data_IF_336509787336
#
_entry.id   IF_336509787336
#
_cell.length_a   1.000
_cell.length_b   1.000
_cell.length_c   1.000
_cell.angle_alpha   90.00
_cell.angle_beta   90.00
_cell.angle_gamma   90.00
#
_symmetry.space_group_name_H-M   'P 1'
#
loop_
_entity.id
_entity.type
_entity.pdbx_description
1 polymer ?
#
# COMPACT_ATOMS: atom_id res chain seq x y z
N UNK A 1 -7.72 -8.58 56.29
CA UNK A 1 -8.74 -8.68 55.62
C UNK A 1 -8.47 -9.54 53.84
N UNK A 2 -8.22 -11.01 54.42
CA UNK A 2 -8.07 -11.28 52.94
C UNK A 2 -9.74 -11.23 52.52
N UNK A 3 -9.70 -11.04 51.37
CA UNK A 3 -10.94 -11.41 50.27
C UNK A 3 -10.99 -12.93 49.84
N UNK A 4 -11.67 -13.69 50.86
CA UNK A 4 -12.11 -15.14 50.56
C UNK A 4 -13.01 -15.29 49.28
N UNK A 5 -12.97 -15.87 47.93
CA UNK A 5 -14.13 -15.45 47.22
C UNK A 5 -13.97 -16.85 47.03
N UNK A 6 -15.95 -17.42 47.78
CA UNK A 6 -15.96 -18.58 47.32
C UNK A 6 -16.27 -19.03 46.20
N UNK A 7 -15.92 -20.10 45.28
CA UNK A 7 -16.20 -20.81 44.43
C UNK A 7 -17.76 -20.45 43.52
N UNK A 8 -18.59 -20.76 44.55
CA UNK A 8 -19.74 -20.49 44.01
C UNK A 8 -19.93 -19.30 43.67
N UNK A 9 -18.90 -18.21 43.19
CA UNK A 9 -18.95 -16.85 42.64
C UNK A 9 -18.05 -17.03 41.25
N UNK A 10 -17.77 -18.36 40.62
CA UNK A 10 -16.76 -18.04 39.74
C UNK A 10 -17.83 -19.09 38.60
N UNK A 11 -19.11 -19.35 38.99
CA UNK A 11 -20.60 -19.42 37.85
C UNK A 11 -21.07 -17.86 37.59
N UNK A 12 -21.37 -16.81 39.05
CA UNK A 12 -21.60 -15.74 39.18
C UNK A 12 -21.47 -14.78 38.91
N UNK A 13 -19.97 -14.72 39.04
CA UNK A 13 -19.44 -13.38 38.51
C UNK A 13 -18.25 -14.17 37.40
N UNK A 14 -19.04 -13.60 36.34
CA UNK A 14 -18.00 -13.44 34.93
C UNK A 14 -17.05 -12.60 34.80
N UNK A 15 -15.79 -13.78 35.50
CA UNK A 15 -14.07 -13.31 35.18
C UNK A 15 -13.71 -14.13 34.76
N UNK A 16 -13.28 -13.53 33.48
CA UNK A 16 -13.37 -14.41 32.30
C UNK A 16 -11.01 -14.72 33.04
N UNK A 17 -10.46 -15.84 32.78
CA UNK A 17 -9.77 -16.50 32.94
C UNK A 17 -9.39 -17.54 34.28
N UNK A 18 -10.49 -17.86 35.19
CA UNK A 18 -10.65 -18.29 36.44
C UNK A 18 -11.23 -19.76 35.93
N UNK A 19 -10.25 -21.32 36.60
CA UNK A 19 -10.41 -22.46 36.42
C UNK A 19 -10.28 -22.95 37.87
N UNK A 20 -10.92 -24.14 38.09
CA UNK A 20 -11.25 -25.21 39.53
C UNK A 20 -10.08 -26.63 38.93
N UNK A 21 -9.06 -27.02 39.94
CA UNK A 21 -8.43 -27.82 39.58
C UNK A 21 -8.77 -28.88 39.85
N UNK A 22 -9.40 -29.20 41.67
CA UNK A 22 -10.63 -30.36 42.07
C UNK A 22 -11.72 -29.54 42.37
N UNK A 23 -12.66 -30.74 42.15
CA UNK A 23 -14.45 -30.64 42.29
C UNK A 23 -14.51 -30.22 43.32
N UNK A 24 -13.97 -29.91 44.42
CA UNK A 24 -14.51 -29.73 46.15
C UNK A 24 -13.44 -28.59 46.56
N UNK A 25 -12.38 -28.15 46.14
CA UNK A 25 -11.49 -26.87 46.15
C UNK A 25 -12.07 -25.68 46.25
N UNK A 26 -12.11 -24.63 47.20
CA UNK A 26 -12.53 -23.61 47.23
C UNK A 26 -12.36 -22.41 46.70
N UNK A 27 -10.98 -22.31 45.77
CA UNK A 27 -9.99 -21.92 45.48
C UNK A 27 -10.06 -21.74 43.86
N UNK A 28 -10.53 -20.79 43.19
CA UNK A 28 -10.41 -20.94 41.85
C UNK A 28 -8.75 -20.43 41.57
N UNK A 29 -8.05 -20.65 40.56
CA UNK A 29 -6.87 -20.18 39.97
C UNK A 29 -6.78 -19.53 38.77
N UNK A 30 -6.44 -18.56 38.41
CA UNK A 30 -5.62 -17.52 37.24
C UNK A 30 -5.14 -18.64 36.17
N UNK A 31 -5.83 -19.21 35.05
CA UNK A 31 -4.81 -19.61 34.34
C UNK A 31 -4.03 -18.54 33.36
N UNK A 32 -2.36 -19.41 33.30
CA UNK A 32 -1.06 -18.41 32.30
C UNK A 32 -1.73 -18.06 31.35
N UNK A 33 -1.26 -16.61 31.06
CA UNK A 33 -1.85 -15.50 30.15
C UNK A 33 -1.79 -16.60 28.77
N UNK A 34 -1.10 -17.04 28.25
CA UNK A 34 -1.41 -18.02 27.53
C UNK A 34 -2.07 -18.89 27.09
N UNK A 35 -2.88 -19.53 28.15
CA UNK A 35 -3.89 -20.46 28.17
C UNK A 35 -5.23 -19.83 28.62
N UNK A 36 -6.42 -20.36 28.47
CA UNK A 36 -7.59 -20.26 28.70
C UNK A 36 -8.53 -21.53 29.49
N UNK A 37 -9.63 -20.75 30.25
CA UNK A 37 -10.25 -21.88 30.94
C UNK A 37 -11.39 -23.09 29.68
N UNK A 38 -11.27 -24.34 30.29
CA UNK A 38 -12.63 -24.94 28.93
C UNK A 38 -13.93 -24.27 29.21
N UNK A 39 -14.51 -24.99 28.71
CA UNK A 39 -16.23 -24.75 28.84
C UNK A 39 -16.40 -25.29 29.99
N UNK A 40 -16.01 -26.30 30.83
CA UNK A 40 -16.29 -26.85 32.32
C UNK A 40 -15.48 -26.03 33.34
N UNK A 41 -14.43 -24.91 32.86
CA UNK A 41 -13.47 -24.29 34.17
C UNK A 41 -12.91 -25.43 34.84
N UNK A 42 -12.72 -26.19 33.98
CA UNK A 42 -11.31 -27.70 34.94
C UNK A 42 -10.19 -27.78 34.15
N UNK A 43 -10.06 -26.87 33.52
CA UNK A 43 -8.32 -27.09 33.19
C UNK A 43 -8.03 -25.69 32.14
N UNK A 44 -7.16 -25.34 32.01
CA UNK A 44 -6.11 -24.61 31.06
C UNK A 44 -5.97 -25.19 29.99
N UNK A 45 -6.55 -24.40 28.79
CA UNK A 45 -6.09 -25.17 27.23
C UNK A 45 -5.47 -24.00 26.81
N UNK A 46 -4.77 -23.88 25.73
CA UNK A 46 -4.05 -23.13 25.03
C UNK A 46 -4.15 -22.30 24.46
N UNK A 47 -4.88 -21.29 24.35
CA UNK A 47 -5.37 -19.73 23.42
C UNK A 47 -4.72 -20.10 22.38
N UNK A 48 -6.20 -20.14 21.35
CA UNK A 48 -5.82 -20.27 19.73
C UNK A 48 -5.53 -19.00 18.55
N UNK A 49 -4.57 -19.18 18.10
CA UNK A 49 -3.49 -18.07 17.10
C UNK A 49 -4.59 -17.60 16.20
N UNK A 50 -4.43 -16.32 15.93
CA UNK A 50 -5.52 -16.14 15.08
C UNK A 50 -4.56 -14.82 14.46
N UNK A 51 -4.49 -15.04 13.27
CA UNK A 51 -3.92 -14.10 11.84
C UNK A 51 -4.28 -14.54 10.92
N UNK A 52 -4.11 -13.76 9.57
CA UNK A 52 -4.40 -13.70 7.80
C UNK A 52 -3.67 -15.12 7.56
N UNK A 53 -4.59 -15.98 8.15
CA UNK A 53 -4.01 -17.17 7.31
C UNK A 53 -3.81 -17.33 5.90
N UNK A 54 -3.05 -18.24 5.28
CA UNK A 54 -2.93 -18.30 3.99
C UNK A 54 -3.90 -19.13 3.61
N UNK A 55 -4.06 -20.23 4.22
CA UNK A 55 -4.94 -21.09 3.65
C UNK A 55 -6.73 -21.16 3.78
N UNK A 56 -6.68 -20.93 5.60
CA UNK A 56 -8.30 -21.08 6.21
C UNK A 56 -9.23 -20.11 5.89
N UNK A 57 -8.56 -18.68 5.61
CA UNK A 57 -9.85 -17.50 5.38
C UNK A 57 -9.73 -17.64 4.39
N UNK A 58 -11.17 -17.30 3.66
CA UNK A 58 -11.26 -17.10 2.30
C UNK A 58 -10.85 -15.55 1.96
N UNK A 59 -10.46 -14.59 2.65
CA UNK A 59 -10.57 -13.56 2.31
C UNK A 59 -8.94 -13.25 1.88
N UNK A 60 -7.95 -14.08 2.56
CA UNK A 60 -6.75 -13.81 2.17
C UNK A 60 -6.69 -14.44 0.83
N UNK A 61 -7.18 -15.51 0.59
CA UNK A 61 -7.23 -16.31 -0.97
C UNK A 61 -7.74 -15.44 -1.97
N UNK A 62 -8.61 -14.80 -1.83
CA UNK A 62 -9.11 -13.89 -2.51
C UNK A 62 -8.44 -12.94 -2.92
N UNK A 63 -7.67 -12.37 -1.93
CA UNK A 63 -6.69 -11.22 -1.96
C UNK A 63 -5.32 -11.00 -2.48
N UNK A 64 -4.91 -12.82 -2.61
CA UNK A 64 -3.85 -13.11 -3.07
C UNK A 64 -4.23 -13.46 -4.28
N UNK A 65 -5.25 -14.19 -4.94
CA UNK A 65 -5.55 -14.19 -6.12
C UNK A 65 -6.23 -13.06 -6.94
N UNK A 66 -6.65 -11.98 -6.30
CA UNK A 66 -6.42 -10.41 -7.15
C UNK A 66 -4.83 -10.12 -7.49
N UNK A 67 -4.48 -10.01 -6.08
CA UNK A 67 -3.04 -9.51 -6.29
C UNK A 67 -1.92 -9.98 -7.18
N UNK A 68 -2.21 -11.75 -7.72
CA UNK A 68 -1.42 -12.35 -8.68
C UNK A 68 -2.00 -11.80 -9.86
N UNK A 69 -3.01 -11.70 -10.09
CA UNK A 69 -3.96 -11.36 -11.05
C UNK A 69 -3.54 -9.60 -11.64
N UNK A 70 -3.62 -8.52 -10.86
CA UNK A 70 -2.85 -7.64 -10.79
C UNK A 70 -1.47 -7.46 -11.49
N UNK A 71 -0.14 -8.58 -10.54
CA UNK A 71 0.88 -8.66 -11.20
C UNK A 71 0.97 -9.47 -12.64
N UNK A 72 0.05 -10.32 -13.44
CA UNK A 72 0.28 -11.05 -14.27
C UNK A 72 0.05 -10.04 -15.04
N UNK A 73 -1.14 -8.79 -14.55
CA UNK A 73 -1.59 -7.64 -15.99
C UNK A 73 -0.72 -7.09 -16.24
N UNK A 74 0.24 -6.45 -15.15
CA UNK A 74 1.30 -5.55 -14.82
C UNK A 74 2.31 -5.89 -15.37
N UNK A 75 2.92 -7.18 -15.31
CA UNK A 75 3.60 -7.79 -16.31
C UNK A 75 3.48 -7.77 -17.50
N UNK A 76 2.11 -8.47 -18.25
CA UNK A 76 1.89 -8.20 -19.44
C UNK A 76 2.27 -6.62 -20.13
N UNK A 77 1.60 -5.68 -19.47
CA UNK A 77 2.01 -4.30 -19.60
C UNK A 77 2.70 -3.65 -19.98
N UNK A 78 3.92 -4.40 -19.17
CA UNK A 78 5.78 -4.14 -18.75
C UNK A 78 6.00 -4.56 -19.94
N UNK A 79 6.03 -6.24 -20.50
CA UNK A 79 6.44 -6.55 -21.75
C UNK A 79 5.96 -5.83 -22.86
N UNK A 80 4.49 -5.08 -23.07
CA UNK A 80 4.33 -4.24 -24.50
C UNK A 80 5.18 -3.19 -24.63
N UNK A 81 5.53 -2.86 -23.11
CA UNK A 81 6.10 -1.37 -23.44
C UNK A 81 7.54 -1.38 -23.54
N UNK A 82 8.12 -3.04 -23.25
CA UNK A 82 9.54 -3.04 -23.90
C UNK A 82 9.29 -3.66 -25.21
N UNK A 83 8.15 -4.01 -25.93
CA UNK A 83 8.28 -4.75 -27.40
C UNK A 83 7.88 -3.20 -28.16
N UNK A 84 7.82 -2.68 -27.54
CA UNK A 84 7.57 -1.09 -28.40
C UNK A 84 8.03 0.09 -27.70
N UNK A 85 9.07 -0.53 -27.28
CA UNK A 85 10.34 0.45 -26.55
C UNK A 85 10.43 1.58 -27.64
N UNK A 86 10.54 1.48 -28.79
CA UNK A 86 11.30 2.53 -29.96
C UNK A 86 9.85 3.26 -30.54
N UNK A 87 8.57 2.86 -30.07
CA UNK A 87 7.66 3.61 -30.91
C UNK A 87 7.76 4.94 -29.98
N UNK A 88 7.11 6.12 -30.96
CA UNK A 88 7.19 7.82 -30.28
C UNK A 88 6.46 7.68 -29.18
N UNK A 89 5.19 6.96 -28.86
CA UNK A 89 4.40 7.06 -28.15
C UNK A 89 5.13 6.95 -26.71
N UNK A 90 5.80 5.67 -26.43
CA UNK A 90 6.40 5.67 -25.02
C UNK A 90 7.81 6.17 -25.11
N UNK A 91 8.57 6.60 -26.37
CA UNK A 91 9.70 7.96 -26.00
C UNK A 91 9.00 9.46 -25.77
N UNK A 92 7.41 9.80 -25.98
CA UNK A 92 7.14 10.58 -25.83
C UNK A 92 6.65 10.75 -24.22
N UNK A 93 6.18 9.87 -23.86
CA UNK A 93 6.14 9.37 -22.40
C UNK A 93 7.22 8.88 -21.44
N UNK A 94 8.20 10.00 -21.44
CA UNK A 94 9.80 9.90 -20.32
C UNK A 94 9.42 7.73 -19.65
N UNK A 95 10.43 7.23 -20.44
CA UNK A 95 10.34 5.76 -20.48
C UNK A 95 10.87 5.43 -19.51
N UNK A 96 11.89 6.29 -18.62
CA UNK A 96 12.57 5.78 -17.42
C UNK A 96 11.35 5.94 -16.09
N UNK A 97 10.45 7.16 -16.17
CA UNK A 97 9.36 7.22 -14.91
C UNK A 97 8.22 6.23 -15.40
N UNK A 98 8.08 6.11 -16.41
CA UNK A 98 6.96 4.81 -17.29
C UNK A 98 7.19 3.46 -16.73
N UNK A 99 8.58 3.13 -16.33
CA UNK A 99 8.88 1.83 -15.96
C UNK A 99 9.56 2.52 -14.36
N UNK A 100 9.96 3.11 -13.98
CA UNK A 100 10.29 3.52 -12.63
C UNK A 100 8.61 3.03 -12.11
N UNK A 101 7.91 3.71 -12.57
CA UNK A 101 6.08 3.85 -12.06
C UNK A 101 5.76 2.41 -11.77
N UNK A 102 5.88 1.76 -13.55
CA UNK A 102 5.33 0.06 -13.31
C UNK A 102 6.27 -0.76 -12.57
N UNK A 103 7.15 -0.56 -12.61
CA UNK A 103 8.00 -1.82 -11.42
C UNK A 103 7.82 -1.75 -9.85
N UNK A 104 7.26 -0.12 -9.49
CA UNK A 104 6.73 -0.21 -7.97
C UNK A 104 5.23 -0.15 -7.89
N UNK A 105 4.62 0.02 -9.25
CA UNK A 105 3.24 -1.10 -8.99
C UNK A 105 3.19 -2.25 -8.66
N UNK A 106 4.45 -3.16 -9.29
CA UNK A 106 4.38 -4.10 -9.55
C UNK A 106 4.78 -5.09 -8.12
N UNK A 107 6.22 -4.01 -7.37
CA UNK A 107 6.44 -4.23 -6.26
C UNK A 107 5.39 -4.05 -4.67
N UNK A 108 4.23 -2.98 -5.33
CA UNK A 108 3.24 -2.77 -4.43
C UNK A 108 2.28 -4.27 -4.65
N UNK A 109 2.01 -4.80 -5.94
CA UNK A 109 0.86 -6.29 -5.76
C UNK A 109 1.76 -7.07 -4.90
N UNK A 110 3.02 -7.76 -5.26
CA UNK A 110 3.94 -8.30 -4.33
C UNK A 110 3.85 -8.28 -2.89
N UNK A 111 3.82 -6.76 -2.84
CA UNK A 111 3.86 -6.52 -0.98
C UNK A 111 3.03 -7.52 -0.31
N UNK A 112 1.59 -7.31 -0.94
CA UNK A 112 0.94 -7.54 -0.61
C UNK A 112 1.49 -9.40 0.65
N UNK A 113 2.06 -10.53 -0.15
CA UNK A 113 2.46 -11.50 -0.05
C UNK A 113 3.33 -11.41 2.10
N UNK A 114 3.61 -10.08 1.90
CA UNK A 114 4.58 -9.64 3.54
C UNK A 114 3.29 -9.80 4.68
N UNK A 115 2.39 -9.10 4.21
CA UNK A 115 0.98 -8.91 5.08
C UNK A 115 0.06 -9.94 5.04
N UNK A 116 0.17 -11.32 4.46
CA UNK A 116 -0.55 -12.43 4.62
C UNK A 116 0.97 -13.78 5.50
N UNK A 117 0.14 -14.47 6.22
CA UNK A 117 0.53 -15.39 7.53
C UNK A 117 1.26 -14.89 8.28
N UNK A 118 2.06 -16.08 9.61
CA UNK A 118 2.14 -15.40 10.87
C UNK A 118 3.00 -14.58 10.94
N UNK A 119 2.72 -13.18 11.12
CA UNK A 119 3.88 -12.50 11.50
C UNK A 119 4.88 -12.81 12.83
N UNK A 120 6.18 -12.46 12.02
CA UNK A 120 7.49 -12.29 12.94
C UNK A 120 8.32 -10.71 12.25
N UNK A 121 8.93 -11.02 13.33
CA UNK A 121 9.72 -9.17 13.63
C UNK A 121 10.22 -8.79 12.18
N UNK A 122 10.80 -9.57 11.46
CA UNK A 122 11.05 -9.08 10.32
C UNK A 122 10.30 -9.16 9.40
N UNK A 123 8.74 -9.47 9.11
CA UNK A 123 8.12 -9.51 8.17
C UNK A 123 6.92 -7.87 8.55
N UNK A 124 6.86 -8.06 10.02
CA UNK A 124 6.56 -6.71 10.62
C UNK A 124 7.59 -5.47 9.97
N UNK A 125 8.70 -5.51 9.98
CA UNK A 125 9.62 -4.35 9.43
C UNK A 125 8.99 -4.46 8.12
N UNK A 126 9.39 -5.65 6.98
CA UNK A 126 9.41 -5.50 5.73
C UNK A 126 7.92 -5.30 5.18
N UNK A 127 6.72 -5.31 5.84
CA UNK A 127 5.64 -5.35 5.42
C UNK A 127 5.74 -3.51 4.96
N UNK A 128 5.95 -2.90 6.27
CA UNK A 128 5.45 -1.35 6.19
C UNK A 128 6.42 -0.41 5.61
N UNK A 129 7.78 -0.92 5.80
CA UNK A 129 9.16 -0.30 4.63
C UNK A 129 8.87 -0.22 3.36
N UNK A 130 8.67 -1.97 2.75
CA UNK A 130 8.47 -1.92 1.51
C UNK A 130 7.24 -1.05 0.88
N UNK A 131 5.77 -1.21 2.01
CA UNK A 131 5.06 -0.44 1.45
C UNK A 131 4.61 1.27 0.88
N UNK A 132 5.61 1.86 1.87
CA UNK A 132 5.94 3.66 2.32
C UNK A 132 7.01 3.58 1.05
N UNK A 133 8.09 2.65 0.79
CA UNK A 133 9.03 3.04 0.07
C UNK A 133 8.87 2.74 -1.84
N UNK A 134 8.20 1.55 -1.72
CA UNK A 134 7.21 1.23 -3.23
C UNK A 134 6.06 2.06 -3.28
N UNK A 135 5.17 3.16 -2.89
CA UNK A 135 3.98 3.65 -2.88
C UNK A 135 5.01 5.39 -2.74
N UNK A 136 6.27 5.59 -2.04
CA UNK A 136 6.40 7.07 -2.77
C UNK A 136 7.39 7.30 -3.96
N UNK A 137 7.95 6.29 -4.18
CA UNK A 137 8.75 5.77 -5.64
C UNK A 137 7.54 6.30 -6.68
N UNK A 138 6.40 5.21 -6.58
CA UNK A 138 5.34 5.46 -7.55
C UNK A 138 4.79 6.98 -7.99
N UNK A 139 4.40 7.48 -6.42
CA UNK A 139 3.23 9.24 -6.38
C UNK A 139 4.61 9.70 -6.87
N UNK A 140 6.01 9.45 -6.36
CA UNK A 140 6.87 10.74 -6.89
C UNK A 140 7.19 10.43 -8.40
N UNK A 141 7.15 9.55 -8.87
CA UNK A 141 7.06 9.24 -10.24
C UNK A 141 5.98 10.20 -10.95
N UNK A 142 4.85 10.02 -10.13
CA UNK A 142 3.77 10.64 -11.29
C UNK A 142 3.91 12.48 -10.88
N UNK A 143 4.40 12.40 -10.14
CA UNK A 143 4.54 13.80 -9.45
C UNK A 143 5.52 14.30 -10.83
N UNK A 144 6.22 14.01 -10.99
CA UNK A 144 7.55 13.71 -11.82
C UNK A 144 7.16 13.99 -13.09
N UNK A 145 6.27 13.30 -13.45
CA UNK A 145 5.72 13.52 -14.61
C UNK A 145 4.30 14.46 -15.14
N UNK A 146 3.90 14.63 -13.75
CA UNK A 146 2.83 15.80 -13.96
C UNK A 146 3.23 17.33 -13.82
N UNK A 147 5.22 17.33 -13.17
CA UNK A 147 6.00 18.56 -13.22
C UNK A 147 6.19 18.48 -14.88
N UNK A 148 6.20 17.31 -15.67
CA UNK A 148 7.05 17.48 -16.90
C UNK A 148 6.03 17.70 -18.03
N UNK A 149 4.63 17.04 -17.55
CA UNK A 149 3.25 17.97 -18.58
C UNK A 149 3.24 19.41 -18.41
N UNK A 150 2.84 19.98 -17.29
CA UNK A 150 3.05 21.27 -16.93
C UNK A 150 4.17 22.16 -17.60
N UNK A 151 5.73 21.57 -17.23
CA UNK A 151 6.66 22.27 -18.05
C UNK A 151 6.66 22.76 -19.41
N UNK A 152 6.28 21.27 -19.69
CA UNK A 152 6.14 21.37 -21.11
C UNK A 152 5.48 22.10 -21.93
N UNK A 153 3.95 22.45 -21.30
CA UNK A 153 3.36 23.64 -21.96
C UNK A 153 3.66 25.33 -21.18
N UNK A 154 4.19 25.24 -20.76
CA UNK A 154 3.98 26.54 -19.57
C UNK A 154 5.93 27.20 -20.53
N UNK A 155 6.46 26.15 -21.22
CA UNK A 155 7.73 26.95 -21.77
C UNK A 155 7.33 27.13 -23.32
N UNK A 156 6.57 28.30 -23.50
CA UNK A 156 6.11 28.98 -24.54
C UNK A 156 7.20 29.58 -25.61
N UNK A 157 9.18 29.36 -25.47
CA UNK A 157 9.45 29.74 -26.38
C UNK A 157 10.35 27.98 -26.73
N UNK A 158 10.02 28.41 -28.42
CA UNK A 158 11.30 27.17 -28.98
C UNK A 158 12.72 28.06 -29.15
N UNK A 159 13.62 27.07 -28.81
CA UNK A 159 14.57 27.30 -29.59
C UNK A 159 16.41 26.75 -28.67
N UNK A 160 15.84 26.32 -27.22
CA UNK A 160 17.57 25.95 -26.54
C UNK A 160 17.27 24.64 -26.29
N UNK A 161 18.67 23.63 -26.46
CA UNK A 161 18.98 22.34 -26.31
C UNK A 161 19.04 22.34 -25.03
N UNK A 162 19.12 23.07 -23.99
CA UNK A 162 18.32 22.89 -22.22
C UNK A 162 17.42 22.09 -22.37
N UNK A 163 16.19 22.10 -23.11
CA UNK A 163 14.86 21.51 -23.11
C UNK A 163 15.11 19.68 -22.99
N UNK A 164 16.01 18.88 -23.66
CA UNK A 164 16.08 17.84 -23.84
C UNK A 164 16.78 17.23 -22.22
N UNK A 165 17.58 18.24 -21.88
CA UNK A 165 18.31 17.55 -20.79
C UNK A 165 17.70 18.05 -19.38
N UNK A 166 16.97 19.28 -19.57
CA UNK A 166 16.20 19.48 -17.91
C UNK A 166 15.37 18.54 -17.95
N UNK A 167 14.59 17.98 -19.38
CA UNK A 167 13.25 16.93 -18.96
C UNK A 167 13.41 15.82 -18.30
N UNK A 168 14.47 14.89 -18.77
CA UNK A 168 14.98 13.51 -18.51
C UNK A 168 16.23 13.46 -16.54
N UNK A 169 16.63 14.45 -16.83
CA UNK A 169 17.55 14.96 -15.31
C UNK A 169 16.52 15.46 -14.42
N UNK A 170 15.74 16.45 -14.82
CA UNK A 170 14.28 17.35 -13.59
C UNK A 170 13.85 15.84 -12.89
N UNK A 171 13.08 14.92 -13.97
CA UNK A 171 12.29 14.16 -13.65
C UNK A 171 13.11 13.05 -12.88
N UNK A 172 14.39 12.58 -12.89
CA UNK A 172 14.71 11.68 -12.32
C UNK A 172 15.43 12.09 -10.69
N UNK A 173 15.94 13.52 -10.83
CA UNK A 173 15.96 13.79 -9.53
C UNK A 173 14.66 14.15 -9.00
N UNK A 174 13.44 14.48 -9.18
CA UNK A 174 12.26 14.52 -8.54
C UNK A 174 12.41 13.48 -8.13
N UNK A 175 12.02 12.18 -8.35
CA UNK A 175 11.85 11.01 -7.94
C UNK A 175 12.93 10.33 -6.63
N UNK A 176 14.13 11.12 -7.27
CA UNK A 176 15.36 10.46 -5.87
C UNK A 176 15.48 11.30 -4.97
N UNK A 177 14.93 12.82 -5.36
CA UNK A 177 15.04 13.32 -3.98
C UNK A 177 13.46 13.05 -2.96
N UNK A 178 12.83 12.38 -3.84
CA UNK A 178 10.82 12.27 -2.81
C UNK A 178 11.34 11.22 -2.35
N UNK A 179 11.85 10.33 -3.07
CA UNK A 179 11.87 8.70 -2.66
C UNK A 179 13.01 8.94 -1.47
N UNK A 180 14.04 9.55 -1.38
CA UNK A 180 15.45 9.69 -0.64
C UNK A 180 14.87 10.56 0.64
N UNK A 181 14.09 11.17 0.83
CA UNK A 181 13.03 11.42 2.25
C UNK A 181 12.54 10.70 2.77
N UNK A 182 11.46 9.77 2.11
CA UNK A 182 11.24 8.48 2.46
C UNK A 182 11.69 7.52 3.15
N UNK A 183 12.71 7.13 2.89
CA UNK A 183 14.29 6.23 2.95
C UNK A 183 14.38 6.54 3.81
N UNK A 184 14.80 8.39 4.08
CA UNK A 184 15.53 8.21 5.63
C UNK A 184 14.57 8.09 6.81
N UNK A 185 13.11 8.52 6.40
CA UNK A 185 12.08 8.57 7.37
C UNK A 185 12.11 7.10 8.30
N UNK A 186 12.08 6.38 7.00
CA UNK A 186 12.02 4.74 7.34
C UNK A 186 13.64 4.21 7.78
N UNK A 187 14.56 4.65 7.58
CA UNK A 187 15.64 4.17 8.28
C UNK A 187 15.67 4.35 9.79
N UNK A 188 15.48 5.63 10.04
CA UNK A 188 15.06 6.50 11.51
C UNK A 188 13.91 5.52 11.84
N UNK A 189 13.13 5.53 11.52
CA UNK A 189 11.90 4.44 12.64
C UNK A 189 12.38 3.24 13.04
N UNK A 190 13.39 2.53 11.82
CA UNK A 190 13.59 1.56 12.29
C UNK A 190 15.09 1.88 13.02
N UNK A 191 15.73 2.49 13.32
CA UNK A 191 16.22 2.62 14.40
C UNK A 191 15.97 2.95 15.46
N UNK A 192 15.09 4.21 15.47
CA UNK A 192 14.38 4.04 17.01
C UNK A 192 14.04 2.99 17.66
N UNK A 193 12.53 2.61 16.92
CA UNK A 193 11.86 2.08 17.58
C UNK A 193 11.17 1.04 16.50
N UNK A 194 11.77 0.09 15.79
CA UNK A 194 10.91 -0.63 14.37
C UNK A 194 9.93 -1.98 15.25
N UNK A 195 9.01 -2.31 13.70
CA UNK A 195 7.75 -2.71 14.10
C UNK A 195 8.58 -4.20 14.83
N UNK A 196 7.72 -4.30 15.61
CA UNK A 196 7.59 -6.19 16.36
C UNK A 196 6.76 -6.86 16.22
N UNK A 197 6.47 -8.25 16.21
CA UNK A 197 5.47 -9.18 16.91
C UNK A 197 5.27 -9.27 18.20
N UNK A 198 3.85 -8.29 17.75
CA UNK A 198 2.78 -8.43 19.33
C UNK A 198 1.72 -9.57 19.26
N UNK A 199 1.67 -10.13 20.50
CA UNK A 199 0.83 -11.25 21.08
C UNK A 199 -0.24 -10.20 21.88
N UNK A 200 -1.40 -10.18 21.07
CA UNK A 200 -2.79 -9.29 21.91
C UNK A 200 -3.32 -10.64 22.40
N UNK A 201 -3.55 -10.51 23.62
CA UNK A 201 -3.56 -11.89 24.70
C UNK A 201 -5.35 -11.37 25.53
N UNK A 202 -5.59 -10.32 24.89
CA UNK A 202 -6.98 -9.28 25.40
C UNK A 202 -7.56 -8.91 24.81
N UNK A 203 -8.38 -9.15 23.44
CA UNK A 203 -8.75 -7.99 22.84
C UNK A 203 -10.28 -9.17 22.63
N UNK A 204 -9.99 -10.59 22.62
CA UNK A 204 -10.46 -11.63 22.41
C UNK A 204 -10.66 -12.58 23.32
N UNK A 205 -11.57 -13.10 23.92
CA UNK A 205 -11.78 -14.35 24.75
C UNK A 205 -11.39 -15.81 24.54
N UNK A 206 -10.20 -16.05 25.07
CA UNK A 206 -9.87 -17.24 24.45
C UNK A 206 -9.01 -17.90 23.06
N UNK A 207 -8.41 -16.10 22.29
CA UNK A 207 -7.84 -16.20 21.12
C UNK A 207 -6.81 -15.53 21.69
N UNK A 208 -5.22 -15.49 20.69
CA UNK A 208 -4.49 -14.95 20.77
C UNK A 208 -4.25 -14.13 19.46
N UNK A 209 -4.08 -12.77 19.41
CA UNK A 209 -4.32 -12.31 17.76
C UNK A 209 -2.84 -12.21 17.93
N UNK A 210 -2.23 -12.58 16.55
CA UNK A 210 -0.85 -12.41 16.22
C UNK A 210 -0.53 -11.11 15.46
N UNK A 211 -0.16 -10.06 16.15
CA UNK A 211 -0.56 -8.61 15.13
C UNK A 211 1.00 -8.11 15.24
N UNK A 212 1.41 -7.35 13.99
CA UNK A 212 2.31 -6.32 14.34
C UNK A 212 2.47 -4.97 14.91
N UNK A 213 3.07 -5.05 15.76
CA UNK A 213 2.97 -3.22 16.39
C UNK A 213 4.02 -2.72 15.92
N UNK A 214 3.41 -1.23 15.27
CA UNK A 214 4.48 -0.41 14.83
C UNK A 214 5.73 0.43 15.38
N UNK A 215 5.74 -0.21 17.08
CA UNK A 215 6.74 0.15 18.03
C UNK A 215 6.94 2.10 18.07
N UNK A 216 6.69 2.37 17.30
CA UNK A 216 6.43 4.28 17.10
C UNK A 216 5.54 4.40 16.53
N UNK A 217 4.05 4.96 17.23
CA UNK A 217 3.34 5.88 16.52
C UNK A 217 3.65 6.89 15.89
N UNK A 218 4.98 7.57 16.37
CA UNK A 218 5.48 8.60 15.19
C UNK A 218 5.83 8.40 14.31
N UNK A 219 6.98 7.47 14.15
CA UNK A 219 7.39 6.66 13.21
C UNK A 219 6.42 6.08 12.17
N UNK A 220 5.50 5.29 12.27
CA UNK A 220 4.24 5.35 11.57
C UNK A 220 3.97 6.33 10.63
N UNK A 221 3.29 7.00 11.47
CA UNK A 221 2.27 8.57 10.95
C UNK A 221 3.15 9.44 10.87
N UNK A 222 4.54 9.72 10.47
CA UNK A 222 5.54 9.84 9.98
C UNK A 222 5.62 9.54 8.58
N UNK A 223 6.04 8.24 8.41
CA UNK A 223 5.74 7.55 6.86
C UNK A 223 4.39 7.87 6.38
N UNK A 224 2.94 8.10 6.94
CA UNK A 224 2.00 8.01 6.49
C UNK A 224 1.92 9.72 5.89
N UNK A 225 2.19 10.18 6.96
CA UNK A 225 1.86 11.73 6.79
C UNK A 225 2.95 12.20 5.20
N UNK A 226 4.25 12.03 4.97
CA UNK A 226 4.74 12.33 4.20
C UNK A 226 4.09 11.52 2.93
N UNK A 227 3.91 10.37 2.69
CA UNK A 227 2.98 9.90 1.81
C UNK A 227 1.75 10.70 1.31
N UNK A 228 0.97 11.46 2.34
CA UNK A 228 -0.39 11.66 2.16
C UNK A 228 0.58 13.05 1.66
N UNK A 229 1.46 13.97 1.84
CA UNK A 229 1.71 14.93 1.43
C UNK A 229 2.20 15.04 0.41
N UNK A 230 3.40 14.28 -0.64
CA UNK A 230 3.62 13.97 -1.67
C UNK A 230 2.37 13.48 -2.56
N UNK A 231 1.04 12.98 -2.13
CA UNK A 231 -0.12 12.55 -2.61
C UNK A 231 -1.23 13.51 -3.41
N UNK A 232 -0.69 14.70 -1.99
CA UNK A 232 -1.58 15.94 -1.61
C UNK A 232 -1.12 17.10 -3.23
N UNK A 233 0.69 17.12 -2.88
CA UNK A 233 1.08 17.66 -3.99
C UNK A 233 1.19 17.34 -5.58
N UNK A 234 1.10 16.13 -5.46
CA UNK A 234 0.54 15.23 -6.69
C UNK A 234 -0.76 15.70 -7.53
N UNK A 235 -1.71 15.66 -6.76
CA UNK A 235 -3.04 15.92 -7.03
C UNK A 235 -2.99 17.08 -7.50
N UNK A 236 -2.60 18.21 -6.56
CA UNK A 236 -3.14 19.68 -6.91
C UNK A 236 -2.45 19.96 -8.36
N UNK A 237 -1.20 19.36 -8.69
CA UNK A 237 -0.19 19.07 -10.11
C UNK A 237 -1.33 19.03 -11.06
N UNK A 238 -1.94 17.65 -10.66
CA UNK A 238 -2.44 16.78 -11.55
C UNK A 238 -3.82 17.60 -11.76
N UNK A 239 -3.86 18.46 -10.85
CA UNK A 239 -5.91 18.87 -10.85
C UNK A 239 -5.24 20.24 -11.81
N UNK A 240 -4.22 20.56 -11.97
CA UNK A 240 -3.61 22.48 -12.53
C UNK A 240 -3.54 21.31 -14.03
N UNK A 241 -2.87 20.51 -13.99
CA UNK A 241 -2.61 20.39 -15.39
C UNK A 241 -3.76 20.10 -16.29
N UNK A 242 -4.96 19.18 -15.25
CA UNK A 242 -5.93 19.16 -16.40
C UNK A 242 -6.57 19.67 -17.51
N UNK A 243 -6.24 21.41 -17.05
CA UNK A 243 -6.80 22.23 -17.98
C UNK A 243 -5.86 22.76 -19.62
N UNK A 244 -4.72 21.80 -19.20
CA UNK A 244 -4.03 22.01 -20.63
C UNK A 244 -4.26 21.41 -21.33
N UNK A 245 -4.39 21.55 -22.97
CA UNK A 245 -4.66 21.31 -24.14
C UNK A 245 -3.79 19.79 -24.29
N UNK A 246 -3.79 18.88 -23.79
CA UNK A 246 -2.78 17.38 -24.32
C UNK A 246 -3.47 17.08 -25.27
N UNK A 247 -2.32 15.90 -26.11
CA UNK A 247 -2.15 15.72 -26.99
C UNK A 247 -3.12 14.29 -27.08
N UNK A 248 -3.03 13.80 -25.95
CA UNK A 248 -3.43 12.42 -25.76
C UNK A 248 -4.80 12.06 -24.87
N UNK A 249 -5.48 13.47 -23.88
CA UNK A 249 -6.02 13.57 -22.54
C UNK A 249 -5.36 12.97 -21.73
N UNK A 250 -4.07 12.81 -21.66
CA UNK A 250 -2.88 11.98 -20.68
C UNK A 250 -2.83 13.18 -19.04
N UNK A 251 -3.01 14.06 -19.61
CA UNK A 251 -3.03 15.01 -18.07
C UNK A 251 -4.41 14.61 -17.17
N UNK A 252 -5.76 14.60 -18.18
CA UNK A 252 -7.01 14.29 -17.22
C UNK A 252 -6.73 12.30 -16.70
N UNK A 253 -6.62 11.39 -17.81
CA UNK A 253 -5.69 10.62 -17.07
C UNK A 253 -4.91 10.02 -15.32
N UNK A 254 -3.84 11.08 -15.84
CA UNK A 254 -2.88 11.13 -14.43
C UNK A 254 -4.27 12.04 -13.03
N UNK A 255 -4.65 12.64 -13.54
CA UNK A 255 -5.56 13.74 -12.61
C UNK A 255 -6.99 12.22 -12.17
N UNK A 256 -7.42 11.53 -12.81
CA UNK A 256 -8.22 10.88 -12.51
C UNK A 256 -7.42 9.62 -11.16
N UNK A 257 -6.57 9.03 -11.63
CA UNK A 257 -5.93 8.51 -11.40
C UNK A 257 -5.40 8.82 -9.94
N UNK A 258 -4.68 9.87 -9.78
CA UNK A 258 -4.52 11.05 -8.45
C UNK A 258 -5.82 10.90 -7.45
N UNK A 259 -6.87 11.28 -7.93
CA UNK A 259 -7.94 11.43 -7.45
C UNK A 259 -8.71 10.25 -6.94
N UNK A 260 -8.21 8.86 -7.65
CA UNK A 260 -9.00 7.13 -6.83
C UNK A 260 -7.68 7.37 -5.86
N UNK A 261 -6.41 7.23 -6.14
CA UNK A 261 -5.46 7.18 -5.27
C UNK A 261 -5.69 7.72 -3.88
N UNK A 262 -6.08 9.05 -3.83
CA UNK A 262 -6.17 9.90 -2.65
C UNK A 262 -7.61 9.42 -2.08
N UNK A 263 -8.78 9.18 -2.52
CA UNK A 263 -9.97 8.68 -2.13
C UNK A 263 -9.60 7.56 -1.52
N UNK A 264 -9.30 6.40 -2.11
CA UNK A 264 -8.68 5.05 -1.20
C UNK A 264 -7.94 5.46 0.09
N UNK A 265 -6.75 6.34 0.20
CA UNK A 265 -6.43 6.28 1.35
C UNK A 265 -7.11 7.29 2.35
N UNK A 266 -8.05 8.35 2.00
CA UNK A 266 -8.72 9.29 2.74
C UNK A 266 -9.77 8.19 3.32
N UNK A 267 -10.44 7.23 2.48
CA UNK A 267 -11.36 6.05 3.19
C UNK A 267 -11.10 5.05 4.13
N UNK A 268 -9.80 4.92 3.91
CA UNK A 268 -8.38 3.79 4.59
C UNK A 268 -8.67 4.64 5.86
N UNK A 269 -8.64 5.77 6.47
CA UNK A 269 -7.99 6.25 7.75
C UNK A 269 -9.36 5.55 9.00
N UNK A 270 -10.38 6.03 8.28
CA UNK A 270 -11.60 5.69 9.68
C UNK A 270 -11.97 4.16 9.31
N UNK A 271 -11.59 3.17 8.12
CA UNK A 271 -11.24 1.85 8.03
C UNK A 271 -10.79 1.02 9.18
N UNK A 272 -9.31 2.09 8.68
CA UNK A 272 -8.45 1.10 9.99
C UNK A 272 -8.64 1.54 11.13
N UNK A 273 -9.39 2.74 11.54
CA UNK A 273 -9.51 2.92 13.07
C UNK A 273 -10.61 2.00 13.56
N UNK A 274 -11.53 1.72 12.83
CA UNK A 274 -12.49 1.14 13.11
C UNK A 274 -12.73 -0.52 13.05
N UNK A 275 -11.44 -1.06 12.46
CA UNK A 275 -11.64 -2.74 12.84
C UNK A 275 -10.38 -2.90 13.77
N UNK A 276 -10.16 -4.22 13.91
CA UNK A 276 -9.55 -4.82 15.06
C UNK A 276 -8.78 -6.09 14.13
N UNK A 277 -7.23 -6.50 15.00
CA UNK A 277 -6.89 -7.47 14.73
C UNK A 277 -7.01 -7.93 13.06
N UNK A 278 -7.18 -9.08 12.27
CA UNK A 278 -7.07 -9.04 11.27
C UNK A 278 -7.84 -8.65 9.88
N UNK A 279 -9.07 -7.95 10.49
CA UNK A 279 -9.59 -6.68 9.70
C UNK A 279 -8.65 -5.81 9.08
N UNK A 280 -7.88 -5.60 10.24
CA UNK A 280 -7.12 -4.08 10.15
C UNK A 280 -5.86 -4.19 8.99
N UNK A 281 -5.53 -5.56 8.62
CA UNK A 281 -4.73 -5.99 7.62
C UNK A 281 -5.46 -5.99 6.46
N UNK A 282 -6.31 -6.97 6.61
CA UNK A 282 -7.48 -6.81 5.45
C UNK A 282 -7.81 -5.49 4.63
N UNK A 283 -7.74 -4.42 5.48
CA UNK A 283 -8.10 -3.01 5.02
C UNK A 283 -7.09 -2.56 4.59
N UNK A 284 -5.73 -2.67 5.35
CA UNK A 284 -4.56 -2.21 4.36
C UNK A 284 -4.14 -2.38 3.13
N UNK A 285 -4.30 -4.20 2.37
CA UNK A 285 -4.36 -4.81 1.77
C UNK A 285 -5.32 -4.02 0.49
N UNK A 286 -6.16 -4.13 0.83
CA UNK A 286 -7.67 -3.62 -0.42
C UNK A 286 -6.59 -2.17 -0.57
N UNK A 287 -6.41 -1.29 0.51
CA UNK A 287 -6.37 0.20 -0.32
C UNK A 287 -5.08 -0.47 -1.00
N UNK A 288 -3.84 -0.85 -0.73
CA UNK A 288 -2.62 -1.42 -1.51
C UNK A 288 -3.13 -1.63 -3.00
N UNK A 289 -3.63 -2.89 -2.95
CA UNK A 289 -4.48 -3.38 -4.48
C UNK A 289 -5.32 -2.34 -4.77
N UNK A 290 -6.26 -1.55 -4.63
CA UNK A 290 -7.18 -0.79 -5.37
C UNK A 290 -6.55 0.57 -5.73
N UNK A 291 -5.86 1.08 -5.00
CA UNK A 291 -5.04 2.50 -5.29
C UNK A 291 -3.94 2.03 -6.28
N UNK A 292 -3.21 1.07 -6.34
CA UNK A 292 -2.37 0.19 -7.02
C UNK A 292 -2.73 -0.04 -8.81
N UNK A 293 -3.84 -0.56 -8.57
CA UNK A 293 -4.91 -1.04 -9.88
C UNK A 293 -5.14 -0.13 -10.49
N UNK A 294 -5.63 1.42 -9.82
CA UNK A 294 -6.34 2.89 -10.07
C UNK A 294 -5.11 3.57 -10.67
N UNK A 295 -3.52 3.50 -10.33
CA UNK A 295 -2.38 3.98 -10.94
C UNK A 295 -2.32 3.01 -12.45
N UNK A 296 -2.03 1.56 -12.21
CA UNK A 296 -2.21 0.59 -13.49
C UNK A 296 -3.25 1.04 -14.57
N UNK A 297 -4.24 0.94 -14.32
CA UNK A 297 -5.41 0.90 -15.09
C UNK A 297 -5.33 2.33 -15.74
N UNK A 298 -5.39 3.39 -15.11
CA UNK A 298 -5.67 4.85 -15.25
C UNK A 298 -4.72 5.27 -16.65
N UNK A 299 -3.12 5.15 -15.99
CA UNK A 299 -2.05 5.07 -16.78
C UNK A 299 -2.01 4.40 -17.84
N UNK A 300 -2.06 3.15 -17.96
CA UNK A 300 -1.28 2.26 -18.83
C UNK A 300 -2.05 1.56 -19.43
N UNK A 301 -3.18 1.17 -19.19
CA UNK A 301 -4.15 1.10 -20.22
C UNK A 301 -4.99 1.24 -21.02
N UNK A 302 -5.50 3.07 -21.32
CA UNK A 302 -5.41 3.54 -22.11
C UNK A 302 -3.49 3.75 -23.57
N UNK A 303 -2.68 3.69 -22.79
CA UNK A 303 -1.88 3.37 -23.77
C UNK A 303 -1.39 2.64 -24.61
N UNK A 304 -1.63 1.43 -23.69
CA UNK A 304 -1.49 0.11 -24.38
C UNK A 304 -2.46 -0.29 -25.34
N UNK A 305 -4.15 0.57 -24.87
CA UNK A 305 -5.05 0.44 -26.24
C UNK A 305 -4.35 1.33 -27.30
N UNK A 306 -4.22 2.07 -27.35
CA UNK A 306 -3.41 2.72 -28.64
C UNK A 306 -2.34 2.44 -28.81
N UNK A 307 -0.86 1.36 -28.08
CA UNK A 307 0.14 0.92 -28.81
C UNK A 307 -0.73 -0.35 -30.03
N UNK A 308 -1.78 -1.04 -29.29
CA UNK A 308 -1.90 -2.64 -29.98
C UNK A 308 -3.23 -2.01 -30.99
N UNK A 309 -4.01 -1.62 -30.83
CA UNK A 309 -5.17 -1.39 -31.38
C UNK A 309 -5.21 0.32 -32.44
N UNK A 310 -4.44 1.03 -32.44
CA UNK A 310 -4.61 1.99 -32.92
C UNK A 310 -2.85 2.35 -33.63
N UNK A 311 -1.97 1.42 -34.43
CA UNK A 311 -0.67 1.13 -34.73
C UNK A 311 -0.67 2.53 -35.92
N UNK A 312 -1.64 3.63 -36.70
CA UNK A 312 -1.67 4.43 -37.10
C UNK A 312 -0.88 5.55 -36.02
N UNK A 313 -1.35 6.08 -35.43
CA UNK A 313 -0.96 6.96 -33.86
C UNK A 313 0.80 6.33 -33.68
N UNK A 314 0.81 5.56 -33.90
CA UNK A 314 2.51 4.75 -33.92
C UNK A 314 3.22 5.26 -34.23
N UNK A 315 3.59 6.29 -35.19
CA UNK A 315 3.84 6.87 -36.70
C UNK A 315 4.15 8.48 -36.87
N UNK A 316 5.50 8.89 -36.31
CA UNK A 316 6.05 10.16 -36.33
C UNK A 316 4.95 11.30 -36.66
N UNK A 317 4.20 11.09 -38.37
CA UNK A 317 3.74 11.74 -38.91
C UNK A 317 2.61 12.12 -38.38
N UNK A 318 1.89 11.49 -37.34
CA UNK A 318 0.42 11.83 -36.83
C UNK A 318 0.54 13.17 -35.80
N UNK A 319 1.77 12.77 -34.60
CA UNK A 319 2.02 13.67 -33.24
C UNK A 319 2.46 15.22 -34.16
N UNK A 320 2.97 14.98 -35.23
CA UNK A 320 3.29 16.43 -35.37
C UNK A 320 2.59 16.99 -36.62
N UNK A 321 1.33 16.18 -37.47
CA UNK A 321 0.32 16.69 -37.87
C UNK A 321 -0.86 17.94 -37.78
N UNK A 322 -0.71 18.12 -36.86
CA UNK A 322 -1.69 19.16 -36.91
C UNK A 322 -1.62 20.61 -36.79
N UNK A 323 0.17 21.27 -37.15
CA UNK A 323 0.31 22.50 -36.96
C UNK A 323 0.58 22.94 -38.53
N UNK A 324 0.44 22.61 -39.47
CA UNK A 324 0.44 22.91 -41.33
C UNK A 324 -1.14 22.30 -41.77
N UNK A 325 -2.34 22.97 -41.32
CA UNK A 325 -3.23 23.13 -42.34
C UNK A 325 -4.20 24.39 -41.32
#
# INVERSE_FOLDING_TARGET
MVYQTRCQACTVLQVPMMFQEEEDSENCLKCPDSEWPNEKNSKCITKTEEYLSFTSDTASTFLLSISVLFFLISLQMLGIFITYWDTPIVRANNRSLSFLLLVSIKLSFLSVFLFLGRPVDITCMLRNITFGITFSIAVSSLLAKTIMVYIAFKATKPGNSWRKWVGVKLSNSVVLFCSSIQIIICMTWLSISPPFQELDLHTYPGTIINQCNEGSAIGFYSVIGYMGLLAAVSFVLAFLARTLPDSFNEAKYITFSMLLFCSVWITMIPAYLSTKGKNTVCVEIFAILTSSAGLLFCIFLPKCYVIMFKPEMNHKSCLLGKNNQ
#
